data_IF_004261033177
#
_entry.id   IF_004261033177
#
_cell.length_a   1.000
_cell.length_b   1.000
_cell.length_c   1.000
_cell.angle_alpha   90.00
_cell.angle_beta   90.00
_cell.angle_gamma   90.00
#
_symmetry.space_group_name_H-M   'P 1'
#
loop_
_entity.id
_entity.type
_entity.pdbx_description
1 polymer ?
#
# COMPACT_ATOMS: atom_id res chain seq x y z
N UNK A 1 19.56 -33.33 72.53
CA UNK A 1 19.32 -32.32 73.20
C UNK A 1 18.60 -31.40 72.27
N UNK A 2 17.16 -30.96 72.26
CA UNK A 2 16.73 -29.66 71.58
C UNK A 2 17.04 -29.03 70.48
N UNK A 3 16.23 -29.62 69.41
CA UNK A 3 15.63 -28.76 68.29
C UNK A 3 15.79 -27.53 67.86
N UNK A 4 15.95 -26.94 66.70
CA UNK A 4 15.65 -25.54 65.90
C UNK A 4 15.88 -25.89 64.84
N UNK A 5 14.59 -26.45 63.40
CA UNK A 5 13.67 -25.42 63.08
C UNK A 5 14.45 -24.63 62.08
N UNK A 6 14.08 -24.36 61.16
CA UNK A 6 14.08 -23.70 59.94
C UNK A 6 14.72 -22.42 59.54
N UNK A 7 15.69 -22.37 58.31
CA UNK A 7 15.36 -21.02 57.43
C UNK A 7 16.04 -21.42 55.87
N UNK A 8 14.37 -21.87 55.23
CA UNK A 8 14.66 -21.75 53.42
C UNK A 8 15.07 -20.51 53.30
N UNK A 9 16.44 -21.03 52.67
CA UNK A 9 16.86 -19.68 51.52
C UNK A 9 17.24 -20.52 50.41
N UNK A 10 16.68 -20.84 49.60
CA UNK A 10 16.96 -21.24 48.39
C UNK A 10 17.60 -20.08 47.20
N UNK A 11 18.48 -19.90 47.26
CA UNK A 11 19.52 -19.06 46.46
C UNK A 11 18.69 -19.01 44.75
N UNK A 12 18.22 -18.36 44.00
CA UNK A 12 17.73 -18.06 42.80
C UNK A 12 19.31 -18.05 41.99
N UNK A 13 19.67 -19.58 41.96
CA UNK A 13 20.50 -19.91 41.26
C UNK A 13 20.44 -20.57 39.94
N UNK A 14 19.09 -20.48 38.74
CA UNK A 14 18.72 -21.28 38.02
C UNK A 14 18.12 -20.43 36.61
N UNK A 15 18.79 -19.12 36.71
CA UNK A 15 18.03 -18.04 35.18
C UNK A 15 19.87 -17.82 34.63
N UNK A 16 20.90 -18.16 34.52
CA UNK A 16 22.21 -17.55 34.12
C UNK A 16 22.79 -18.58 33.42
N UNK A 17 22.29 -19.47 32.52
CA UNK A 17 22.53 -20.60 31.39
C UNK A 17 21.84 -20.31 30.01
N UNK A 18 21.38 -19.25 30.06
CA UNK A 18 21.02 -19.15 28.20
C UNK A 18 21.79 -18.33 28.43
N UNK A 19 23.18 -18.16 27.96
CA UNK A 19 23.98 -17.32 27.12
C UNK A 19 24.01 -17.53 25.94
N UNK A 20 22.99 -17.17 25.44
CA UNK A 20 22.95 -17.39 23.58
C UNK A 20 23.57 -15.71 23.39
N UNK A 21 24.66 -15.97 22.27
CA UNK A 21 25.42 -14.58 22.23
C UNK A 21 23.86 -14.12 21.17
N UNK A 22 23.18 -13.09 21.73
CA UNK A 22 22.50 -12.18 21.04
C UNK A 22 23.31 -11.30 20.60
N UNK A 23 24.19 -11.04 19.87
CA UNK A 23 24.36 -10.48 18.39
C UNK A 23 23.46 -9.77 17.84
N UNK A 24 22.59 -8.67 19.30
CA UNK A 24 21.31 -7.80 18.42
C UNK A 24 22.15 -7.01 17.48
N UNK A 25 21.35 -7.51 16.83
CA UNK A 25 22.23 -6.35 15.12
C UNK A 25 21.68 -4.95 15.24
N UNK A 26 22.22 -4.29 15.80
CA UNK A 26 22.14 -3.03 16.13
C UNK A 26 22.72 -2.11 14.55
N UNK A 27 21.52 -2.54 13.62
CA UNK A 27 22.01 -1.58 12.44
C UNK A 27 21.76 -0.29 12.90
N UNK A 28 22.98 1.06 12.38
CA UNK A 28 22.63 2.26 12.67
C UNK A 28 21.38 3.24 12.18
N UNK A 29 20.73 4.17 12.34
CA UNK A 29 19.03 4.42 12.08
C UNK A 29 20.16 4.99 10.50
N UNK A 30 18.87 4.81 9.77
CA UNK A 30 18.79 5.01 8.40
C UNK A 30 18.90 6.70 8.17
N UNK A 31 20.44 7.60 7.68
CA UNK A 31 19.96 8.95 7.30
C UNK A 31 19.07 9.65 6.61
N UNK A 32 18.93 10.98 6.51
CA UNK A 32 17.83 11.27 6.21
C UNK A 32 18.54 11.94 5.19
N UNK A 33 17.81 12.32 3.73
CA UNK A 33 18.45 12.56 2.53
C UNK A 33 17.55 14.32 2.20
N UNK A 34 18.36 14.93 2.19
CA UNK A 34 17.79 16.35 2.17
C UNK A 34 17.30 16.23 0.32
N UNK A 35 15.80 17.46 0.02
CA UNK A 35 15.20 17.36 -1.08
C UNK A 35 16.11 18.29 -1.62
N UNK A 36 16.04 18.48 -3.26
CA UNK A 36 16.75 19.19 -4.26
C UNK A 36 15.70 20.64 -3.77
N UNK A 37 16.29 21.90 -3.84
CA UNK A 37 16.14 23.04 -3.76
C UNK A 37 15.19 23.50 -4.62
N UNK A 38 14.19 24.08 -3.67
CA UNK A 38 12.84 24.54 -3.71
C UNK A 38 11.86 22.88 -4.72
N UNK A 39 12.23 21.74 -3.76
CA UNK A 39 11.13 20.84 -4.15
C UNK A 39 11.19 20.12 -2.56
N UNK A 40 10.09 19.36 -2.78
CA UNK A 40 9.90 18.51 -1.47
C UNK A 40 9.24 16.72 -2.27
N UNK A 41 10.12 16.18 -1.03
CA UNK A 41 9.95 14.49 -1.85
C UNK A 41 8.70 13.72 -1.95
N UNK A 42 7.86 14.38 -1.44
CA UNK A 42 6.57 13.81 -1.40
C UNK A 42 5.61 14.50 -3.07
N UNK A 43 6.73 15.43 -3.41
CA UNK A 43 5.99 15.53 -4.46
C UNK A 43 6.58 15.22 -5.81
N UNK A 44 7.94 14.59 -5.58
CA UNK A 44 8.29 14.00 -6.86
C UNK A 44 7.73 12.65 -6.93
N UNK A 45 7.11 12.64 -8.25
CA UNK A 45 6.48 11.48 -8.75
C UNK A 45 7.13 11.31 -10.24
N UNK A 46 7.24 9.92 -10.20
CA UNK A 46 7.51 9.24 -11.73
C UNK A 46 7.63 7.70 -11.78
N UNK A 47 6.88 8.28 -13.00
CA UNK A 47 6.47 6.21 -13.73
C UNK A 47 8.21 5.50 -13.96
N UNK A 48 8.19 4.40 -13.36
CA UNK A 48 9.19 3.53 -13.17
C UNK A 48 9.34 2.30 -14.38
N UNK A 49 10.48 2.16 -14.61
CA UNK A 49 10.49 1.38 -15.98
C UNK A 49 9.48 -0.32 -15.83
N UNK A 50 9.18 -1.04 -14.90
CA UNK A 50 8.69 -1.63 -13.95
C UNK A 50 6.92 -1.47 -14.33
N UNK A 51 6.64 -0.19 -14.27
CA UNK A 51 4.99 0.48 -14.91
C UNK A 51 4.63 0.77 -13.69
N UNK A 52 5.29 0.77 -12.87
CA UNK A 52 4.36 1.59 -11.61
C UNK A 52 4.93 3.08 -11.51
N UNK A 53 4.95 3.74 -10.54
CA UNK A 53 4.39 5.06 -10.33
C UNK A 53 5.16 5.14 -8.90
N UNK A 54 6.07 5.83 -8.63
CA UNK A 54 7.43 5.99 -7.88
C UNK A 54 7.41 7.60 -7.00
N UNK A 55 6.76 8.03 -5.53
CA UNK A 55 7.07 8.83 -5.12
C UNK A 55 8.22 8.83 -4.29
N UNK A 56 8.75 9.98 -4.29
CA UNK A 56 9.80 10.29 -3.06
C UNK A 56 11.08 10.38 -3.99
N UNK A 57 12.48 10.27 -3.30
CA UNK A 57 13.60 10.09 -3.40
C UNK A 57 13.82 8.87 -4.39
N UNK A 58 14.06 8.91 -5.63
CA UNK A 58 14.55 7.84 -6.02
C UNK A 58 15.73 6.94 -6.20
N UNK A 59 16.65 7.63 -5.31
CA UNK A 59 18.17 6.75 -4.83
C UNK A 59 17.71 6.35 -2.96
N UNK A 60 16.16 6.32 -2.91
CA UNK A 60 16.36 6.27 -1.32
C UNK A 60 16.95 4.97 -0.81
N UNK A 61 17.60 4.86 0.10
CA UNK A 61 17.91 3.26 0.64
C UNK A 61 16.88 2.52 0.83
N UNK A 62 16.03 3.16 1.19
CA UNK A 62 14.84 1.48 1.76
C UNK A 62 13.52 2.12 0.20
N UNK A 63 13.28 1.25 0.03
CA UNK A 63 12.28 0.88 -0.95
C UNK A 63 10.85 0.17 -1.37
N UNK A 64 9.56 0.77 -0.76
CA UNK A 64 8.45 0.57 -0.49
C UNK A 64 7.72 0.08 -2.02
N UNK A 65 7.64 -0.68 -2.77
CA UNK A 65 6.42 -1.44 -3.59
C UNK A 65 5.42 -2.14 -2.90
N UNK A 66 3.93 -1.59 -3.22
CA UNK A 66 3.18 -1.87 -3.30
C UNK A 66 2.49 -1.87 -4.22
N UNK A 67 1.81 -3.28 -4.20
CA UNK A 67 0.85 -4.28 -5.57
C UNK A 67 -0.58 -3.93 -4.76
N UNK A 68 -1.40 -2.76 -5.51
CA UNK A 68 -2.71 -2.49 -4.76
C UNK A 68 -3.46 -2.73 -5.94
N UNK A 69 -4.92 -3.14 -5.77
CA UNK A 69 -6.20 -2.66 -6.48
C UNK A 69 -7.39 -1.69 -5.61
N UNK A 70 -7.74 -0.90 -6.46
CA UNK A 70 -8.51 0.22 -6.26
C UNK A 70 -10.06 -0.46 -5.58
N UNK A 71 -10.07 -1.61 -6.28
CA UNK A 71 -11.46 -2.42 -5.59
C UNK A 71 -11.47 -3.57 -4.54
N UNK A 72 -10.11 -3.48 -3.90
CA UNK A 72 -9.91 -4.05 -3.01
C UNK A 72 -10.04 -3.43 -1.84
N UNK A 73 -11.22 -3.68 -1.01
CA UNK A 73 -11.37 -3.02 0.39
C UNK A 73 -10.03 -3.06 0.97
N UNK A 74 -9.05 -3.72 1.58
CA UNK A 74 -8.09 -4.03 2.17
C UNK A 74 -6.93 -3.36 1.68
N UNK A 75 -6.86 -2.80 0.56
CA UNK A 75 -6.01 -1.90 -0.28
C UNK A 75 -6.63 -0.63 0.32
N UNK A 76 -7.73 0.04 0.01
CA UNK A 76 -8.54 0.91 0.47
C UNK A 76 -8.19 1.17 2.08
N UNK A 77 -8.47 0.26 2.57
CA UNK A 77 -7.84 0.34 3.85
C UNK A 77 -6.39 1.38 4.35
N UNK A 78 -5.68 0.60 3.33
CA UNK A 78 -4.19 1.13 3.62
C UNK A 78 -4.16 2.31 3.43
N UNK A 79 -4.40 2.67 1.66
CA UNK A 79 -4.75 4.07 1.02
C UNK A 79 -5.38 4.96 1.83
N UNK A 80 -6.27 4.97 2.84
CA UNK A 80 -6.94 6.06 3.93
C UNK A 80 -5.94 6.25 4.83
N UNK A 81 -5.00 5.06 5.71
CA UNK A 81 -5.00 5.45 6.50
C UNK A 81 -3.47 5.45 6.71
N UNK A 82 -2.27 4.76 5.94
CA UNK A 82 -1.23 4.53 5.32
C UNK A 82 -0.27 5.87 4.84
N UNK A 83 -0.95 6.64 4.15
CA UNK A 83 -0.32 7.47 2.61
C UNK A 83 0.50 8.11 3.71
N UNK A 84 -1.12 9.07 4.43
CA UNK A 84 -0.28 10.23 5.45
C UNK A 84 1.07 9.91 6.39
N UNK A 85 1.21 8.97 7.20
CA UNK A 85 2.23 8.81 7.86
C UNK A 85 3.38 8.13 7.25
N UNK A 86 3.31 7.64 5.67
CA UNK A 86 4.18 7.50 5.45
C UNK A 86 5.01 8.50 4.43
N UNK A 87 3.78 9.36 4.04
CA UNK A 87 4.40 10.24 3.38
C UNK A 87 5.56 11.86 4.11
N UNK A 88 4.06 11.67 5.46
CA UNK A 88 5.05 12.32 6.67
C UNK A 88 6.27 12.07 7.22
N UNK A 89 6.47 10.98 7.89
CA UNK A 89 7.43 10.50 8.29
C UNK A 89 8.75 9.82 7.97
N UNK A 90 8.63 9.46 6.86
CA UNK A 90 9.48 8.52 5.73
C UNK A 90 9.75 8.88 4.39
N UNK A 91 8.89 9.32 3.43
CA UNK A 91 8.93 9.95 2.36
C UNK A 91 9.87 11.45 2.21
N UNK A 92 9.27 12.19 3.05
CA UNK A 92 9.79 13.66 3.07
C UNK A 92 10.89 13.80 4.00
N UNK A 93 11.36 12.73 4.54
CA UNK A 93 13.02 12.70 5.00
C UNK A 93 13.85 12.03 3.74
N UNK A 94 13.55 11.56 2.45
CA UNK A 94 14.38 10.88 1.49
C UNK A 94 14.57 9.42 1.89
N UNK A 95 14.09 9.15 3.25
CA UNK A 95 14.67 7.81 3.51
C UNK A 95 14.13 6.66 2.39
N UNK A 96 12.58 6.80 2.55
CA UNK A 96 11.59 5.64 2.08
C UNK A 96 11.38 5.98 0.37
N UNK A 97 10.98 5.41 -0.26
CA UNK A 97 10.65 6.08 -1.72
C UNK A 97 9.26 4.68 -1.64
N UNK A 98 8.29 5.24 -2.19
CA UNK A 98 7.24 4.36 -2.68
C UNK A 98 6.62 4.28 -3.41
N UNK A 99 6.68 3.22 -3.90
CA UNK A 99 6.34 2.84 -5.49
C UNK A 99 4.67 1.94 -5.66
N UNK A 100 3.82 2.58 -6.41
CA UNK A 100 2.37 1.85 -5.90
C UNK A 100 2.71 1.16 -7.81
N UNK A 101 2.68 0.00 -7.86
CA UNK A 101 1.67 -1.04 -9.01
C UNK A 101 0.48 -1.93 -9.10
N UNK A 102 -0.24 -1.27 -9.88
CA UNK A 102 -1.63 -1.87 -10.38
C UNK A 102 -1.32 -3.35 -10.60
N UNK A 103 -2.30 -3.89 -9.53
CA UNK A 103 -2.09 -5.56 -9.27
C UNK A 103 -3.94 -5.83 -9.49
N UNK A 104 -4.25 -6.29 -11.05
CA UNK A 104 -5.39 -6.53 -11.23
C UNK A 104 -6.01 -8.08 -10.66
N UNK A 105 -6.36 -7.73 -9.51
CA UNK A 105 -7.42 -9.14 -9.05
C UNK A 105 -8.95 -9.24 -9.51
N UNK A 106 -9.14 -7.97 -9.48
CA UNK A 106 -10.82 -8.53 -9.91
C UNK A 106 -11.27 -8.04 -11.03
N UNK A 107 -9.82 -7.77 -12.39
CA UNK A 107 -10.26 -8.31 -13.49
C UNK A 107 -10.64 -6.92 -14.28
N UNK A 108 -12.17 -7.24 -15.22
CA UNK A 108 -12.41 -5.60 -15.57
C UNK A 108 -12.71 -4.69 -14.66
N UNK A 109 -13.35 -4.40 -13.86
CA UNK A 109 -13.09 -3.45 -12.77
C UNK A 109 -11.72 -2.50 -12.16
N UNK A 110 -10.49 -3.25 -11.87
CA UNK A 110 -9.20 -2.78 -11.71
C UNK A 110 -8.61 -2.44 -12.46
N UNK A 111 -9.28 -3.32 -13.71
CA UNK A 111 -8.00 -2.68 -15.34
C UNK A 111 -9.39 -1.21 -15.74
N UNK A 112 -10.31 -0.90 -15.27
CA UNK A 112 -10.82 0.11 -15.69
C UNK A 112 -10.34 0.95 -14.72
N UNK A 113 -10.55 1.15 -13.53
CA UNK A 113 -9.55 1.78 -12.42
C UNK A 113 -8.31 2.28 -12.80
N UNK A 114 -7.25 1.62 -13.15
CA UNK A 114 -6.31 1.51 -13.33
C UNK A 114 -6.01 2.59 -14.26
N UNK A 115 -6.80 2.18 -15.56
CA UNK A 115 -6.63 2.63 -16.57
C UNK A 115 -7.11 4.45 -16.59
N UNK A 116 -7.70 4.50 -15.85
CA UNK A 116 -8.51 6.19 -15.58
C UNK A 116 -6.98 7.00 -14.71
N UNK A 117 -6.54 6.06 -13.84
CA UNK A 117 -5.52 6.65 -12.76
C UNK A 117 -3.93 6.75 -13.90
N UNK A 118 -4.06 5.65 -15.16
CA UNK A 118 -2.75 6.09 -15.86
C UNK A 118 -3.07 7.31 -16.91
N UNK A 119 -4.58 7.72 -17.16
CA UNK A 119 -4.57 8.87 -18.00
C UNK A 119 -4.15 10.06 -17.14
N UNK A 120 -4.26 10.50 -16.52
CA UNK A 120 -3.45 11.79 -15.34
C UNK A 120 -1.98 11.83 -15.92
N UNK A 121 -1.64 13.13 -15.16
CA UNK A 121 -0.20 13.96 -15.57
C UNK A 121 0.50 12.92 -14.35
N UNK A 122 2.13 12.52 -14.73
CA UNK A 122 2.45 11.36 -13.56
C UNK A 122 2.59 12.50 -11.57
N UNK A 123 2.48 13.52 -12.05
CA UNK A 123 2.50 14.72 -10.86
C UNK A 123 0.94 14.40 -9.94
N UNK A 124 -0.04 13.62 -10.74
CA UNK A 124 -1.16 13.65 -10.44
C UNK A 124 -1.68 12.15 -9.98
N UNK A 125 -0.73 11.40 -9.92
CA UNK A 125 -0.81 9.96 -10.11
C UNK A 125 -1.74 9.44 -8.49
N UNK A 126 -0.37 9.76 -7.79
CA UNK A 126 -0.87 9.31 -6.32
C UNK A 126 -2.31 10.71 -5.56
N UNK A 127 -2.21 11.84 -5.85
CA UNK A 127 -3.54 12.24 -5.63
C UNK A 127 -4.67 11.81 -5.98
N UNK A 128 -4.66 11.55 -7.55
CA UNK A 128 -5.78 10.47 -8.37
C UNK A 128 -6.09 9.19 -7.38
N UNK A 129 -5.08 8.48 -7.08
CA UNK A 129 -5.42 7.41 -6.69
C UNK A 129 -5.76 7.00 -5.16
N UNK A 130 -5.41 8.28 -4.30
CA UNK A 130 -5.68 9.01 -2.78
C UNK A 130 -7.15 9.03 -3.04
N UNK A 131 -8.08 9.92 -4.06
CA UNK A 131 -9.41 10.14 -4.20
C UNK A 131 -10.53 9.13 -4.80
N UNK A 132 -9.58 7.68 -5.39
CA UNK A 132 -9.80 6.64 -5.77
C UNK A 132 -10.10 5.57 -4.37
N UNK A 133 -9.41 5.70 -3.20
CA UNK A 133 -9.47 5.44 -1.80
C UNK A 133 -10.20 5.80 -1.13
N UNK A 134 -10.51 6.92 -1.05
CA UNK A 134 -11.51 8.07 -0.82
C UNK A 134 -12.41 7.54 -0.52
N UNK A 135 -13.21 7.36 -2.00
CA UNK A 135 -14.32 7.10 -2.51
C UNK A 135 -14.55 5.61 -2.47
N UNK A 136 -13.80 4.86 -2.31
CA UNK A 136 -13.74 3.69 -2.54
C UNK A 136 -15.56 2.91 -1.94
N UNK A 137 -15.84 3.28 -1.07
CA UNK A 137 -16.98 2.77 -0.82
C UNK A 137 -18.57 2.87 -1.51
N UNK A 138 -18.45 4.19 -2.34
CA UNK A 138 -19.35 4.82 -3.24
C UNK A 138 -19.30 3.54 -4.59
N UNK A 139 -18.03 3.67 -4.88
CA UNK A 139 -17.95 2.86 -6.25
C UNK A 139 -17.98 1.62 -6.10
N UNK A 140 -17.53 0.72 -4.97
CA UNK A 140 -17.95 -1.00 -4.82
C UNK A 140 -19.36 -1.02 -4.62
N UNK A 141 -19.94 -0.31 -3.84
CA UNK A 141 -22.04 0.08 -3.29
C UNK A 141 -22.41 -0.04 -5.37
N UNK A 142 -21.85 0.87 -5.89
CA UNK A 142 -22.93 0.23 -7.26
C UNK A 142 -21.74 -0.77 -8.24
N UNK A 143 -20.84 -1.00 -7.85
CA UNK A 143 -20.48 -2.35 -8.69
C UNK A 143 -21.34 -3.84 -8.61
N UNK A 144 -21.06 -3.75 -6.78
CA UNK A 144 -21.94 -5.22 -6.16
C UNK A 144 -23.17 -5.13 -6.42
N UNK A 145 -23.95 -3.41 -6.73
CA UNK A 145 -25.39 -3.52 -7.21
C UNK A 145 -25.72 -4.10 -8.56
N UNK A 146 -24.26 -3.34 -9.49
CA UNK A 146 -24.52 -3.82 -11.09
C UNK A 146 -24.48 -5.46 -10.54
N UNK A 147 -23.68 -6.10 -10.69
CA UNK A 147 -22.94 -7.68 -10.54
C UNK A 147 -24.36 -8.01 -9.73
N UNK A 148 -25.01 -7.63 -8.73
CA UNK A 148 -26.50 -7.87 -8.46
C UNK A 148 -27.76 -7.97 -9.22
N UNK A 149 -27.77 -7.04 -10.12
CA UNK A 149 -28.82 -6.64 -10.86
C UNK A 149 -28.87 -6.77 -12.31
N UNK A 150 -27.51 -7.33 -12.86
CA UNK A 150 -27.30 -6.91 -14.65
C UNK A 150 -26.50 -8.27 -15.20
N UNK A 151 -26.52 -9.91 -14.52
CA UNK A 151 -26.04 -10.73 -14.71
C UNK A 151 -25.40 -11.32 -16.20
N UNK A 152 -26.58 -10.54 -16.91
CA UNK A 152 -26.41 -11.27 -18.37
C UNK A 152 -24.91 -10.03 -19.06
N UNK A 153 -24.95 -8.65 -18.69
CA UNK A 153 -24.00 -8.07 -18.15
C UNK A 153 -22.23 -8.35 -17.95
N UNK A 154 -22.42 -9.45 -16.29
CA UNK A 154 -21.21 -9.49 -16.15
C UNK A 154 -20.99 -10.85 -17.38
N UNK A 155 -21.85 -11.73 -17.33
CA UNK A 155 -21.13 -12.78 -18.45
C UNK A 155 -20.54 -12.47 -19.11
N UNK A 156 -21.57 -11.32 -20.41
CA UNK A 156 -20.81 -10.89 -21.37
C UNK A 156 -19.25 -10.09 -21.34
N UNK A 157 -19.31 -9.40 -20.13
CA UNK A 157 -18.08 -9.04 -19.75
C UNK A 157 -16.44 -9.95 -19.73
N UNK A 158 -17.34 -11.27 -19.61
CA UNK A 158 -16.32 -12.48 -18.80
C UNK A 158 -15.87 -12.77 -20.42
N UNK A 159 -16.50 -12.70 -21.42
CA UNK A 159 -16.58 -12.97 -22.92
C UNK A 159 -15.51 -11.96 -23.52
N UNK A 160 -15.61 -10.51 -23.42
CA UNK A 160 -15.02 -9.81 -23.96
C UNK A 160 -13.45 -9.65 -23.82
N UNK A 161 -12.90 -9.50 -24.74
CA UNK A 161 -11.51 -9.06 -24.54
C UNK A 161 -11.10 -8.17 -23.35
N UNK A 162 -9.97 -8.03 -22.44
CA UNK A 162 -10.21 -7.33 -21.32
C UNK A 162 -10.20 -5.68 -21.17
N UNK A 163 -9.51 -5.31 -22.36
CA UNK A 163 -9.55 -3.81 -22.93
C UNK A 163 -11.15 -3.19 -23.17
N UNK A 164 -11.88 -3.92 -23.43
CA UNK A 164 -13.30 -4.09 -24.09
C UNK A 164 -13.93 -4.26 -22.87
N UNK A 165 -13.70 -5.17 -21.81
CA UNK A 165 -14.62 -5.49 -20.82
C UNK A 165 -14.60 -4.45 -20.01
N UNK A 166 -13.10 -3.69 -19.61
CA UNK A 166 -12.87 -2.68 -18.88
C UNK A 166 -13.58 -1.17 -19.05
N UNK A 167 -13.58 -1.13 -20.64
CA UNK A 167 -14.55 -0.04 -20.68
C UNK A 167 -15.94 -0.15 -20.83
N UNK A 168 -16.46 -1.22 -20.94
CA UNK A 168 -17.91 -1.47 -20.87
C UNK A 168 -18.59 -1.60 -19.50
N UNK A 169 -17.28 -2.01 -18.71
CA UNK A 169 -17.51 -1.44 -17.39
C UNK A 169 -17.55 -0.43 -16.74
N UNK A 170 -16.87 0.63 -17.20
CA UNK A 170 -16.48 1.95 -17.01
C UNK A 170 -17.40 2.65 -17.37
N UNK A 171 -18.04 2.40 -18.78
CA UNK A 171 -19.62 3.11 -19.10
C UNK A 171 -20.29 2.72 -17.95
N UNK A 172 -21.20 1.63 -17.78
CA UNK A 172 -22.15 1.44 -16.83
C UNK A 172 -22.06 1.81 -15.11
N UNK A 173 -20.72 1.89 -14.61
CA UNK A 173 -20.67 2.47 -13.41
C UNK A 173 -20.10 4.13 -13.19
N UNK A 174 -20.32 4.68 -14.88
CA UNK A 174 -20.19 5.76 -14.73
C UNK A 174 -19.51 6.38 -14.91
N UNK A 175 -17.95 5.70 -15.08
CA UNK A 175 -16.77 6.32 -14.95
C UNK A 175 -16.26 7.33 -15.61
N UNK A 176 -16.84 6.98 -16.86
CA UNK A 176 -16.64 7.65 -18.34
C UNK A 176 -17.99 7.65 -19.15
N UNK A 177 -17.98 9.31 -19.38
CA UNK A 177 -19.26 9.53 -20.73
C UNK A 177 -18.77 8.98 -21.70
#
# INVERSE_FOLDING_TARGET
MRKLLALALVPLLALAACGGDDKGNTTAPVAAVTAPAGKAWTDMISKTKDGGYLQGNPNAPIKLVEYGSRNCPYCGLFGRTAPEPLRKNYISTGKVSWEFRDFLIHGAPDLAAALLNQCVPDENFFPVLDKFYENQDAFLTKTEQLYKTNQPLIQQLQQLPPPQAAVAFAEQLGMID
#
